data_IF_297016884886
#
_entry.id   IF_297016884886
#
_cell.length_a   1.000
_cell.length_b   1.000
_cell.length_c   1.000
_cell.angle_alpha   90.00
_cell.angle_beta   90.00
_cell.angle_gamma   90.00
#
_symmetry.space_group_name_H-M   'P 1'
#
loop_
_entity.id
_entity.type
_entity.pdbx_description
1 polymer ?
2 polymer ?
3 non-polymer ?
4 non-polymer ?
5 non-polymer ?
6 water ?
#
# COMPACT_ATOMS: atom_id res chain seq x y z
N UNK A 1 25.62 -0.69 -4.84
CA UNK A 1 24.45 -1.52 -4.35
C UNK A 1 24.82 -2.92 -4.70
N UNK A 2 24.42 -3.92 -3.89
CA UNK A 2 24.83 -5.30 -4.08
C UNK A 2 24.31 -5.79 -5.41
N UNK A 3 23.18 -5.21 -5.98
CA UNK A 3 22.67 -5.66 -7.27
C UNK A 3 23.24 -4.93 -8.46
N UNK A 4 24.20 -4.02 -8.28
CA UNK A 4 24.70 -3.19 -9.36
C UNK A 4 25.38 -3.98 -10.47
N UNK A 5 25.92 -5.16 -10.20
CA UNK A 5 26.57 -5.94 -11.23
C UNK A 5 25.63 -6.91 -11.97
N UNK A 6 24.37 -6.99 -11.58
CA UNK A 6 23.46 -7.93 -12.18
C UNK A 6 22.61 -7.26 -13.26
N UNK A 7 22.43 -7.91 -14.39
CA UNK A 7 21.58 -7.35 -15.46
C UNK A 7 20.18 -7.07 -14.97
N UNK A 8 19.57 -6.01 -15.49
CA UNK A 8 18.20 -5.73 -15.19
C UNK A 8 17.24 -6.88 -15.42
N UNK A 9 17.39 -7.54 -16.62
CA UNK A 9 16.48 -8.63 -16.95
C UNK A 9 16.69 -9.79 -16.01
N UNK A 10 17.94 -10.02 -15.56
CA UNK A 10 18.20 -11.11 -14.61
C UNK A 10 17.60 -10.82 -13.25
N UNK A 11 17.62 -9.56 -12.83
CA UNK A 11 16.99 -9.18 -11.57
C UNK A 11 15.48 -9.42 -11.62
N UNK A 12 14.85 -9.08 -12.73
CA UNK A 12 13.39 -9.32 -12.92
C UNK A 12 13.10 -10.80 -12.88
N UNK A 13 13.93 -11.56 -13.63
CA UNK A 13 13.73 -13.00 -13.67
C UNK A 13 13.85 -13.61 -12.26
N UNK A 14 14.85 -13.20 -11.51
CA UNK A 14 15.04 -13.72 -10.14
C UNK A 14 13.98 -13.24 -9.19
N UNK A 15 13.43 -12.03 -9.38
CA UNK A 15 12.31 -11.57 -8.56
C UNK A 15 11.13 -12.55 -8.70
N UNK A 16 10.89 -12.98 -9.98
CA UNK A 16 9.79 -13.89 -10.23
C UNK A 16 10.08 -15.27 -9.61
N UNK A 17 11.32 -15.73 -9.66
CA UNK A 17 11.68 -16.99 -8.98
C UNK A 17 11.51 -16.85 -7.45
N UNK A 18 11.94 -15.73 -6.88
CA UNK A 18 11.83 -15.52 -5.46
C UNK A 18 10.36 -15.53 -5.06
N UNK A 19 9.46 -14.93 -5.87
CA UNK A 19 8.06 -14.97 -5.60
C UNK A 19 7.56 -16.40 -5.51
N UNK A 20 7.95 -17.22 -6.49
CA UNK A 20 7.49 -18.63 -6.52
C UNK A 20 8.00 -19.37 -5.29
N UNK A 21 9.19 -19.02 -4.80
CA UNK A 21 9.81 -19.66 -3.62
C UNK A 21 9.34 -19.07 -2.32
N UNK A 22 8.49 -18.02 -2.38
CA UNK A 22 8.02 -17.24 -1.22
C UNK A 22 9.18 -16.68 -0.41
N UNK A 23 10.16 -16.16 -1.15
CA UNK A 23 11.35 -15.55 -0.60
C UNK A 23 11.22 -14.03 -0.84
N UNK A 24 10.35 -13.40 -0.05
CA UNK A 24 9.98 -12.03 -0.34
C UNK A 24 11.05 -11.01 -0.06
N UNK A 25 11.91 -11.21 0.92
CA UNK A 25 13.00 -10.28 1.12
C UNK A 25 13.93 -10.33 -0.06
N UNK A 26 14.23 -11.52 -0.60
CA UNK A 26 15.04 -11.60 -1.81
C UNK A 26 14.33 -10.89 -2.98
N UNK A 27 13.04 -11.16 -3.09
CA UNK A 27 12.27 -10.54 -4.19
C UNK A 27 12.39 -9.02 -4.12
N UNK A 28 12.24 -8.45 -2.91
CA UNK A 28 12.35 -7.00 -2.75
C UNK A 28 13.72 -6.50 -3.11
N UNK A 29 14.78 -7.22 -2.67
CA UNK A 29 16.11 -6.79 -3.00
C UNK A 29 16.36 -6.84 -4.50
N UNK A 30 15.85 -7.85 -5.20
CA UNK A 30 16.02 -7.91 -6.64
C UNK A 30 15.28 -6.74 -7.32
N UNK A 31 14.06 -6.47 -6.86
CA UNK A 31 13.29 -5.39 -7.48
C UNK A 31 13.86 -4.02 -7.16
N UNK A 32 14.43 -3.80 -5.98
CA UNK A 32 15.16 -2.58 -5.68
C UNK A 32 16.31 -2.42 -6.64
N UNK A 33 17.06 -3.50 -6.87
CA UNK A 33 18.12 -3.45 -7.86
C UNK A 33 17.64 -3.10 -9.23
N UNK A 34 16.51 -3.66 -9.63
CA UNK A 34 15.97 -3.33 -10.94
C UNK A 34 15.58 -1.84 -11.03
N UNK A 35 14.91 -1.31 -9.98
CA UNK A 35 14.56 0.12 -10.00
C UNK A 35 15.80 0.96 -10.13
N UNK A 36 16.85 0.60 -9.41
CA UNK A 36 18.06 1.40 -9.39
C UNK A 36 18.83 1.36 -10.69
N UNK A 37 18.43 0.56 -11.66
CA UNK A 37 19.01 0.66 -13.03
C UNK A 37 18.61 1.98 -13.69
N UNK A 38 17.52 2.62 -13.25
CA UNK A 38 17.19 3.94 -13.72
C UNK A 38 16.15 3.95 -14.78
N UNK A 39 15.77 2.84 -15.38
CA UNK A 39 14.73 2.82 -16.37
C UNK A 39 13.37 2.77 -15.71
N UNK A 40 12.36 3.27 -16.41
CA UNK A 40 10.97 3.15 -15.93
C UNK A 40 10.56 1.69 -15.88
N UNK A 41 9.60 1.37 -15.02
CA UNK A 41 9.08 0.00 -14.87
C UNK A 41 7.82 -0.19 -15.65
N UNK A 42 7.70 -1.35 -16.29
CA UNK A 42 6.47 -1.81 -16.93
C UNK A 42 5.38 -2.09 -15.88
N UNK A 44 3.92 -4.96 -15.31
CA UNK A 44 4.24 -6.21 -14.60
C UNK A 44 5.31 -5.95 -13.56
N UNK A 45 6.32 -5.14 -13.92
CA UNK A 45 7.41 -4.88 -13.01
C UNK A 45 6.95 -4.03 -11.81
N UNK A 46 6.05 -3.08 -12.00
CA UNK A 46 5.48 -2.35 -10.87
C UNK A 46 4.79 -3.30 -9.91
N UNK A 47 4.05 -4.23 -10.46
CA UNK A 47 3.38 -5.12 -9.60
C UNK A 47 4.34 -6.05 -8.85
N UNK A 48 5.46 -6.47 -9.45
CA UNK A 48 6.42 -7.25 -8.71
C UNK A 48 7.02 -6.42 -7.57
N UNK A 49 7.33 -5.15 -7.82
CA UNK A 49 7.87 -4.27 -6.77
C UNK A 49 6.90 -4.21 -5.60
N UNK A 50 5.61 -3.97 -5.91
CA UNK A 50 4.60 -3.83 -4.88
C UNK A 50 4.42 -5.14 -4.10
N UNK A 51 4.32 -6.27 -4.79
CA UNK A 51 4.07 -7.53 -4.09
C UNK A 51 5.23 -7.82 -3.15
N UNK A 52 6.47 -7.58 -3.60
CA UNK A 52 7.64 -7.89 -2.81
C UNK A 52 7.59 -7.13 -1.51
N UNK A 53 7.51 -5.79 -1.58
CA UNK A 53 7.57 -4.96 -0.39
C UNK A 53 6.36 -5.13 0.47
N UNK A 54 5.19 -5.37 -0.14
CA UNK A 54 3.99 -5.54 0.66
C UNK A 54 4.12 -6.79 1.54
N UNK A 55 4.69 -7.85 1.01
CA UNK A 55 4.89 -9.04 1.81
C UNK A 55 5.94 -8.81 2.89
N UNK A 56 7.04 -8.13 2.58
CA UNK A 56 8.03 -7.88 3.61
C UNK A 56 7.43 -7.01 4.71
N UNK A 57 6.81 -5.89 4.39
CA UNK A 57 6.32 -4.98 5.42
C UNK A 57 5.16 -5.65 6.14
N UNK A 58 4.37 -6.49 5.45
CA UNK A 58 3.25 -7.13 6.10
C UNK A 58 3.70 -8.03 7.24
N UNK A 59 4.80 -8.75 7.04
CA UNK A 59 5.34 -9.60 8.12
C UNK A 59 5.78 -8.74 9.28
N UNK A 60 6.44 -7.60 9.01
CA UNK A 60 6.90 -6.71 10.04
C UNK A 60 5.74 -6.10 10.81
N UNK A 61 4.70 -5.68 10.08
CA UNK A 61 3.50 -5.09 10.72
C UNK A 61 2.86 -6.10 11.64
N UNK A 62 2.70 -7.35 11.17
CA UNK A 62 2.08 -8.39 12.02
C UNK A 62 2.90 -8.58 13.28
N UNK A 63 4.21 -8.64 13.14
CA UNK A 63 5.10 -8.84 14.31
C UNK A 63 4.98 -7.67 15.27
N UNK A 64 5.01 -6.45 14.70
CA UNK A 64 4.90 -5.25 15.53
C UNK A 64 3.60 -5.28 16.33
N UNK A 65 2.49 -5.65 15.68
CA UNK A 65 1.20 -5.67 16.39
C UNK A 65 1.22 -6.67 17.56
N UNK A 66 1.85 -7.84 17.36
CA UNK A 66 1.93 -8.82 18.46
C UNK A 66 2.73 -8.22 19.60
N UNK A 67 3.88 -7.65 19.30
CA UNK A 67 4.77 -7.10 20.33
C UNK A 67 4.18 -5.92 21.05
N UNK A 68 3.51 -5.06 20.28
CA UNK A 68 2.86 -3.89 20.89
C UNK A 68 1.73 -4.31 21.85
N UNK A 69 0.99 -5.35 21.47
CA UNK A 69 -0.07 -5.85 22.36
C UNK A 69 0.52 -6.38 23.67
N UNK A 70 1.63 -7.12 23.57
CA UNK A 70 2.28 -7.64 24.77
C UNK A 70 2.78 -6.50 25.63
N UNK A 71 3.37 -5.50 24.99
CA UNK A 71 3.89 -4.33 25.69
C UNK A 71 2.76 -3.58 26.40
N UNK A 72 1.62 -3.42 25.75
CA UNK A 72 0.48 -2.70 26.35
C UNK A 72 -0.04 -3.49 27.54
N UNK A 73 -0.14 -4.80 27.46
CA UNK A 73 -0.60 -5.64 28.58
C UNK A 73 0.38 -5.45 29.72
N UNK A 74 1.68 -5.39 29.44
CA UNK A 74 2.71 -5.17 30.51
C UNK A 74 2.53 -3.87 31.25
N UNK A 75 1.90 -2.88 30.64
CA UNK A 75 1.72 -1.59 31.21
C UNK A 75 0.36 -1.44 31.93
N UNK A 76 -0.39 -2.56 32.03
CA UNK A 76 -1.67 -2.61 32.78
C UNK A 76 -1.49 -2.74 34.31
N UNK A 77 -2.49 -2.27 35.06
CA UNK A 77 -2.45 -2.33 36.53
C UNK A 77 -2.38 -3.81 36.97
N UNK A 78 -1.41 -4.12 37.85
CA UNK A 78 -1.28 -5.48 38.42
C UNK A 78 -0.42 -6.39 37.58
N UNK A 79 0.11 -5.86 36.45
CA UNK A 79 1.10 -6.61 35.67
C UNK A 79 2.46 -6.57 36.35
N UNK A 80 3.15 -7.70 36.35
CA UNK A 80 4.46 -7.80 36.98
C UNK A 80 5.49 -7.06 36.12
N UNK A 81 6.39 -6.31 36.75
CA UNK A 81 7.54 -5.71 36.02
C UNK A 81 8.45 -6.78 35.46
N UNK A 82 8.69 -6.70 34.18
CA UNK A 82 9.57 -7.70 33.56
C UNK A 82 10.77 -7.10 32.90
N UNK A 83 11.01 -5.82 33.09
CA UNK A 83 12.25 -5.26 32.53
C UNK A 83 12.03 -4.63 31.16
N UNK A 84 13.12 -4.22 30.54
CA UNK A 84 13.04 -3.44 29.29
C UNK A 84 12.89 -4.31 28.03
N UNK A 85 12.90 -5.63 28.13
CA UNK A 85 13.08 -6.45 26.94
C UNK A 85 11.92 -6.34 25.95
N UNK A 86 10.67 -6.28 26.41
CA UNK A 86 9.55 -6.22 25.44
C UNK A 86 9.63 -4.92 24.69
N UNK A 87 9.85 -3.79 25.38
CA UNK A 87 10.01 -2.50 24.69
C UNK A 87 11.18 -2.54 23.72
N UNK A 88 12.33 -3.09 24.16
CA UNK A 88 13.50 -3.10 23.28
C UNK A 88 13.19 -3.88 22.03
N UNK A 89 12.56 -5.03 22.15
CA UNK A 89 12.36 -5.87 20.97
C UNK A 89 11.27 -5.26 20.07
N UNK A 90 10.21 -4.69 20.67
CA UNK A 90 9.25 -3.94 19.84
C UNK A 90 9.97 -2.82 19.07
N UNK A 91 10.87 -2.08 19.76
CA UNK A 91 11.61 -1.04 19.06
C UNK A 91 12.48 -1.54 17.95
N UNK A 92 13.07 -2.72 18.16
CA UNK A 92 13.93 -3.32 17.09
C UNK A 92 13.09 -3.58 15.83
N UNK A 93 11.96 -4.25 16.03
CA UNK A 93 11.05 -4.56 14.92
C UNK A 93 10.55 -3.28 14.28
N UNK A 94 10.21 -2.29 15.12
CA UNK A 94 9.70 -1.00 14.60
C UNK A 94 10.73 -0.31 13.74
N UNK A 95 11.99 -0.34 14.18
CA UNK A 95 13.02 0.34 13.46
C UNK A 95 13.28 -0.35 12.11
N UNK A 96 13.20 -1.68 12.08
CA UNK A 96 13.36 -2.40 10.83
C UNK A 96 12.21 -2.09 9.87
N UNK A 97 10.97 -2.04 10.40
CA UNK A 97 9.81 -1.68 9.62
C UNK A 97 9.97 -0.29 9.03
N UNK A 98 10.39 0.67 9.85
CA UNK A 98 10.60 2.04 9.35
C UNK A 98 11.65 2.06 8.29
N UNK A 99 12.69 1.22 8.42
CA UNK A 99 13.72 1.18 7.43
C UNK A 99 13.20 0.68 6.09
N UNK A 100 12.30 -0.31 6.06
CA UNK A 100 11.75 -0.80 4.83
C UNK A 100 10.85 0.32 4.19
N UNK A 101 10.02 0.98 5.03
CA UNK A 101 9.23 2.05 4.51
C UNK A 101 10.06 3.14 3.91
N UNK A 102 11.14 3.50 4.60
CA UNK A 102 12.03 4.51 4.06
C UNK A 102 12.71 4.09 2.76
N UNK A 103 13.02 2.81 2.64
CA UNK A 103 13.60 2.31 1.39
C UNK A 103 12.62 2.49 0.24
N UNK A 104 11.36 2.11 0.47
CA UNK A 104 10.36 2.20 -0.59
C UNK A 104 10.13 3.68 -0.95
N UNK A 105 9.94 4.53 0.08
CA UNK A 105 9.73 5.92 -0.17
C UNK A 105 10.90 6.52 -0.94
N UNK A 106 12.10 6.08 -0.62
CA UNK A 106 13.29 6.57 -1.32
C UNK A 106 13.30 6.17 -2.79
N UNK A 107 12.86 4.96 -3.14
CA UNK A 107 12.78 4.54 -4.54
C UNK A 107 11.76 5.41 -5.25
N UNK A 108 10.63 5.67 -4.58
CA UNK A 108 9.60 6.49 -5.22
C UNK A 108 10.07 7.90 -5.46
N UNK A 109 10.84 8.47 -4.54
CA UNK A 109 11.37 9.84 -4.68
C UNK A 109 12.57 9.90 -5.58
N UNK A 110 13.27 8.84 -5.81
CA UNK A 110 14.50 8.87 -6.58
C UNK A 110 14.57 7.65 -7.50
N UNK A 111 13.83 7.63 -8.61
CA UNK A 111 13.12 8.77 -9.24
C UNK A 111 11.82 8.29 -9.88
N UNK A 112 11.15 7.28 -9.26
CA UNK A 112 10.03 6.67 -9.94
C UNK A 112 8.90 7.63 -10.22
N UNK A 113 8.51 8.43 -9.21
CA UNK A 113 7.34 9.31 -9.38
C UNK A 113 7.61 10.39 -10.41
N UNK A 114 8.77 11.01 -10.36
CA UNK A 114 9.01 12.14 -11.26
C UNK A 114 9.08 11.73 -12.70
N UNK A 115 9.41 10.47 -12.99
CA UNK A 115 9.42 10.09 -14.40
C UNK A 115 8.15 9.44 -14.84
N UNK A 116 7.18 9.25 -13.95
CA UNK A 116 5.92 8.60 -14.31
C UNK A 116 4.86 9.60 -14.86
N UNK A 117 4.55 9.51 -16.09
CA UNK A 117 3.69 10.48 -16.78
C UNK A 117 2.34 9.85 -17.10
N UNK A 118 2.29 8.55 -17.33
CA UNK A 118 0.98 7.99 -17.63
C UNK A 118 0.19 7.81 -16.35
N UNK A 119 -1.11 7.93 -16.45
CA UNK A 119 -1.94 7.85 -15.25
C UNK A 119 -1.73 6.53 -14.52
N UNK A 120 -1.61 5.42 -15.25
CA UNK A 120 -1.50 4.12 -14.57
C UNK A 120 -0.24 4.05 -13.75
N UNK A 121 0.87 4.58 -14.22
CA UNK A 121 2.11 4.52 -13.44
C UNK A 121 2.04 5.55 -12.28
N UNK A 122 1.63 6.78 -12.61
CA UNK A 122 1.67 7.79 -11.60
C UNK A 122 0.73 7.51 -10.47
N UNK A 123 -0.50 7.05 -10.76
CA UNK A 123 -1.42 6.70 -9.71
C UNK A 123 -0.86 5.56 -8.87
N UNK A 124 -0.31 4.54 -9.54
CA UNK A 124 0.25 3.40 -8.83
C UNK A 124 1.30 3.87 -7.82
N UNK A 125 2.25 4.72 -8.25
CA UNK A 125 3.31 5.12 -7.39
C UNK A 125 2.83 6.04 -6.26
N UNK A 126 1.91 6.94 -6.55
CA UNK A 126 1.39 7.79 -5.50
C UNK A 126 0.59 7.01 -4.47
N UNK A 127 -0.16 6.01 -4.90
CA UNK A 127 -0.83 5.13 -3.96
C UNK A 127 0.18 4.43 -3.06
N UNK A 128 1.29 3.94 -3.68
CA UNK A 128 2.34 3.29 -2.88
C UNK A 128 2.91 4.30 -1.87
N UNK A 129 3.14 5.55 -2.29
CA UNK A 129 3.66 6.53 -1.35
C UNK A 129 2.68 6.71 -0.18
N UNK A 130 1.37 6.81 -0.47
CA UNK A 130 0.39 6.89 0.62
C UNK A 130 0.45 5.68 1.51
N UNK A 131 0.54 4.50 0.93
CA UNK A 131 0.56 3.25 1.72
C UNK A 131 1.73 3.23 2.68
N UNK A 132 2.94 3.55 2.20
CA UNK A 132 4.13 3.41 3.08
C UNK A 132 4.18 4.55 4.10
N UNK A 133 3.68 5.75 3.80
CA UNK A 133 3.50 6.70 4.87
C UNK A 133 2.46 6.22 5.87
N UNK A 134 1.38 5.56 5.39
CA UNK A 134 0.41 5.01 6.30
C UNK A 134 1.00 3.96 7.26
N UNK A 135 1.88 3.11 6.73
CA UNK A 135 2.52 2.13 7.61
C UNK A 135 3.44 2.81 8.61
N UNK A 136 4.11 3.91 8.21
CA UNK A 136 4.87 4.72 9.18
C UNK A 136 3.95 5.32 10.22
N UNK A 137 2.76 5.76 9.79
CA UNK A 137 1.83 6.37 10.75
C UNK A 137 1.32 5.37 11.75
N UNK A 138 1.21 4.12 11.37
CA UNK A 138 0.69 3.12 12.30
C UNK A 138 1.57 2.96 13.53
N UNK A 139 2.86 3.25 13.41
CA UNK A 139 3.81 3.07 14.50
C UNK A 139 4.28 4.38 15.07
N UNK A 140 3.86 5.51 14.55
CA UNK A 140 4.32 6.83 14.98
C UNK A 140 3.62 7.29 16.21
N UNK A 141 4.40 7.89 17.09
CA UNK A 141 3.83 8.32 18.40
C UNK A 141 4.37 9.64 18.80
N UNK A 142 5.25 10.22 17.98
CA UNK A 142 5.93 11.49 18.41
C UNK A 142 5.67 12.76 17.56
N UNK A 144 6.46 14.34 15.04
CA UNK A 144 6.20 14.17 13.58
C UNK A 144 4.98 13.32 13.12
N UNK A 145 4.23 12.66 14.00
CA UNK A 145 3.06 11.88 13.63
C UNK A 145 2.09 12.62 12.72
N UNK A 146 1.79 13.84 13.08
CA UNK A 146 0.88 14.65 12.25
C UNK A 146 1.43 14.84 10.87
N UNK A 147 2.72 15.10 10.76
CA UNK A 147 3.31 15.35 9.44
C UNK A 147 3.34 14.04 8.64
N UNK A 148 3.53 12.87 9.29
CA UNK A 148 3.53 11.59 8.57
C UNK A 148 2.12 11.35 8.01
N UNK A 149 1.10 11.57 8.84
CA UNK A 149 -0.25 11.42 8.44
C UNK A 149 -0.59 12.33 7.27
N UNK A 150 -0.14 13.60 7.36
CA UNK A 150 -0.44 14.52 6.27
C UNK A 150 0.29 14.12 5.01
N UNK A 151 1.49 13.52 5.10
CA UNK A 151 2.18 13.06 3.90
C UNK A 151 1.40 11.92 3.24
N UNK A 152 0.84 10.98 4.04
CA UNK A 152 0.03 9.91 3.47
C UNK A 152 -1.17 10.51 2.76
N UNK A 153 -1.85 11.41 3.47
CA UNK A 153 -3.07 11.99 2.94
C UNK A 153 -2.79 12.70 1.62
N UNK A 154 -1.71 13.50 1.56
CA UNK A 154 -1.39 14.25 0.40
C UNK A 154 -1.11 13.37 -0.83
N UNK A 155 -0.37 12.28 -0.62
CA UNK A 155 -0.09 11.32 -1.67
C UNK A 155 -1.36 10.65 -2.19
N UNK A 156 -2.19 10.17 -1.27
CA UNK A 156 -3.44 9.57 -1.66
C UNK A 156 -4.32 10.56 -2.39
N UNK A 157 -4.36 11.81 -1.95
CA UNK A 157 -5.28 12.80 -2.58
C UNK A 157 -4.81 13.09 -3.99
N UNK A 158 -3.49 13.24 -4.21
CA UNK A 158 -3.01 13.47 -5.57
C UNK A 158 -3.34 12.31 -6.47
N UNK A 159 -3.16 11.08 -5.95
CA UNK A 159 -3.49 9.86 -6.73
C UNK A 159 -4.98 9.86 -7.05
N UNK A 160 -5.83 10.21 -6.08
CA UNK A 160 -7.26 10.23 -6.30
C UNK A 160 -7.64 11.21 -7.38
N UNK A 161 -7.06 12.39 -7.33
CA UNK A 161 -7.40 13.45 -8.29
C UNK A 161 -7.06 12.98 -9.71
N UNK A 162 -5.90 12.40 -9.89
CA UNK A 162 -5.53 11.88 -11.22
C UNK A 162 -6.43 10.75 -11.65
N UNK A 163 -6.69 9.81 -10.74
CA UNK A 163 -7.50 8.65 -11.11
C UNK A 163 -8.88 9.02 -11.51
N UNK A 164 -9.47 10.02 -10.85
CA UNK A 164 -10.84 10.38 -11.22
C UNK A 164 -10.87 11.06 -12.58
N UNK A 165 -9.82 11.77 -12.97
CA UNK A 165 -9.78 12.44 -14.27
C UNK A 165 -9.42 11.50 -15.38
N UNK A 166 -8.57 10.49 -15.13
CA UNK A 166 -7.90 9.75 -16.19
C UNK A 166 -8.28 8.30 -16.28
N UNK A 167 -8.97 7.71 -15.29
CA UNK A 167 -9.23 6.29 -15.37
C UNK A 167 -10.76 6.06 -15.17
N UNK A 168 -11.29 4.95 -15.69
CA UNK A 168 -12.73 4.62 -15.45
C UNK A 168 -12.89 4.18 -14.01
N UNK A 169 -14.11 4.23 -13.50
CA UNK A 169 -14.39 3.92 -12.09
C UNK A 169 -14.14 2.47 -11.74
N UNK A 170 -14.04 1.59 -12.75
CA UNK A 170 -13.77 0.18 -12.52
C UNK A 170 -12.30 -0.15 -12.58
N UNK A 171 -11.43 0.78 -12.92
CA UNK A 171 -10.04 0.42 -13.08
C UNK A 171 -9.49 -0.14 -11.74
N UNK A 172 -8.82 -1.31 -11.77
CA UNK A 172 -8.38 -1.89 -10.51
C UNK A 172 -7.43 -1.06 -9.71
N UNK A 173 -6.57 -0.27 -10.35
CA UNK A 173 -5.67 0.56 -9.56
C UNK A 173 -6.46 1.66 -8.85
N UNK A 174 -7.41 2.27 -9.57
CA UNK A 174 -8.29 3.28 -8.97
C UNK A 174 -9.06 2.67 -7.81
N UNK A 175 -9.61 1.47 -7.97
CA UNK A 175 -10.37 0.82 -6.93
C UNK A 175 -9.48 0.51 -5.73
N UNK A 176 -8.27 0.00 -5.93
CA UNK A 176 -7.41 -0.32 -4.80
C UNK A 176 -6.93 0.92 -4.08
N UNK A 177 -6.72 2.00 -4.82
CA UNK A 177 -6.42 3.29 -4.20
C UNK A 177 -7.52 3.73 -3.27
N UNK A 178 -8.76 3.71 -3.80
CA UNK A 178 -9.89 4.13 -2.99
C UNK A 178 -10.05 3.26 -1.78
N UNK A 179 -9.90 1.95 -1.94
CA UNK A 179 -9.97 1.03 -0.80
C UNK A 179 -8.97 1.44 0.28
N UNK A 180 -7.71 1.67 -0.12
CA UNK A 180 -6.69 1.97 0.86
C UNK A 180 -6.82 3.35 1.47
N UNK A 181 -7.27 4.31 0.67
CA UNK A 181 -7.50 5.64 1.21
C UNK A 181 -8.67 5.62 2.18
N UNK A 182 -9.70 4.78 1.94
CA UNK A 182 -10.77 4.66 2.88
C UNK A 182 -10.28 4.06 4.22
N UNK A 183 -9.40 3.07 4.14
CA UNK A 183 -8.85 2.51 5.39
C UNK A 183 -7.97 3.58 6.08
N UNK A 184 -7.19 4.35 5.36
CA UNK A 184 -6.49 5.51 5.98
C UNK A 184 -7.46 6.35 6.75
N UNK A 185 -8.60 6.72 6.14
CA UNK A 185 -9.51 7.60 6.86
C UNK A 185 -10.01 6.93 8.13
N UNK A 186 -10.34 5.65 8.06
CA UNK A 186 -10.95 4.99 9.20
C UNK A 186 -9.95 4.73 10.32
N UNK A 187 -8.80 4.24 9.96
CA UNK A 187 -7.82 3.69 10.94
C UNK A 187 -6.81 4.71 11.38
N UNK A 188 -6.44 5.64 10.51
CA UNK A 188 -5.32 6.56 10.77
C UNK A 188 -5.83 7.93 11.09
N UNK A 189 -6.74 8.46 10.25
CA UNK A 189 -7.17 9.88 10.36
C UNK A 189 -8.38 10.03 11.28
N UNK A 190 -8.87 8.96 11.91
CA UNK A 190 -10.01 9.07 12.82
C UNK A 190 -11.23 9.70 12.15
N UNK A 191 -11.48 9.26 10.91
CA UNK A 191 -12.53 9.83 10.04
C UNK A 191 -13.41 8.69 9.51
N UNK A 192 -14.10 7.95 10.41
CA UNK A 192 -14.89 6.80 9.92
C UNK A 192 -15.96 7.22 8.94
N UNK A 193 -16.60 8.37 9.11
CA UNK A 193 -17.64 8.80 8.14
C UNK A 193 -17.08 9.01 6.77
N UNK A 194 -15.89 9.63 6.68
CA UNK A 194 -15.22 9.84 5.41
C UNK A 194 -14.89 8.51 4.76
N UNK A 195 -14.40 7.59 5.58
CA UNK A 195 -14.06 6.23 5.12
C UNK A 195 -15.26 5.54 4.50
N UNK A 196 -16.40 5.60 5.20
CA UNK A 196 -17.59 4.94 4.73
C UNK A 196 -18.10 5.63 3.45
N UNK A 197 -18.13 6.96 3.41
CA UNK A 197 -18.61 7.67 2.22
C UNK A 197 -17.75 7.31 1.01
N UNK A 198 -16.42 7.30 1.19
CA UNK A 198 -15.56 7.01 0.08
C UNK A 198 -15.79 5.59 -0.42
N UNK A 199 -15.86 4.63 0.48
CA UNK A 199 -16.04 3.25 0.06
C UNK A 199 -17.36 3.06 -0.65
N UNK A 200 -18.44 3.65 -0.14
CA UNK A 200 -19.77 3.59 -0.77
C UNK A 200 -19.81 4.18 -2.15
N UNK A 201 -19.30 5.40 -2.27
CA UNK A 201 -19.28 6.12 -3.57
C UNK A 201 -18.47 5.30 -4.59
N UNK A 202 -17.32 4.82 -4.15
CA UNK A 202 -16.46 4.09 -5.06
C UNK A 202 -17.15 2.84 -5.53
N UNK A 203 -17.75 2.08 -4.61
CA UNK A 203 -18.45 0.86 -4.99
C UNK A 203 -19.55 1.15 -5.97
N UNK A 204 -20.37 2.16 -5.68
CA UNK A 204 -21.52 2.41 -6.53
C UNK A 204 -21.13 2.91 -7.92
N UNK A 205 -20.10 3.70 -8.01
CA UNK A 205 -19.68 4.16 -9.29
C UNK A 205 -19.05 3.03 -10.14
N UNK A 206 -18.37 2.12 -9.48
CA UNK A 206 -17.84 0.95 -10.21
C UNK A 206 -19.00 0.07 -10.69
N UNK A 207 -20.00 -0.17 -9.82
CA UNK A 207 -21.06 -1.05 -10.21
C UNK A 207 -21.74 -0.53 -11.48
N UNK A 208 -21.94 0.78 -11.60
CA UNK A 208 -22.59 1.37 -12.76
C UNK A 208 -21.78 1.29 -14.03
N UNK A 209 -20.50 0.98 -13.95
CA UNK A 209 -19.69 0.87 -15.15
C UNK A 209 -19.23 -0.57 -15.45
N UNK A 210 -19.67 -1.55 -14.65
CA UNK A 210 -19.31 -2.92 -14.98
C UNK A 210 -19.81 -3.35 -16.35
N UNK A 211 -20.89 -2.79 -16.83
CA UNK A 211 -21.51 -3.24 -18.08
C UNK A 211 -20.59 -3.04 -19.27
N UNK A 212 -19.56 -2.18 -19.11
CA UNK A 212 -18.64 -1.86 -20.19
C UNK A 212 -17.53 -2.89 -20.36
N UNK A 213 -17.38 -3.80 -19.39
CA UNK A 213 -16.23 -4.64 -19.26
C UNK A 213 -16.39 -6.00 -19.87
N UNK A 214 -15.24 -6.54 -20.33
CA UNK A 214 -15.11 -7.94 -20.65
C UNK A 214 -15.24 -8.82 -19.43
N UNK A 215 -15.41 -10.13 -19.65
CA UNK A 215 -15.52 -11.04 -18.54
C UNK A 215 -14.29 -11.01 -17.64
N UNK A 216 -13.09 -10.96 -18.22
CA UNK A 216 -11.89 -10.94 -17.42
C UNK A 216 -11.75 -9.66 -16.63
N UNK A 217 -12.05 -8.52 -17.26
CA UNK A 217 -11.93 -7.22 -16.54
C UNK A 217 -12.99 -7.16 -15.38
N UNK A 218 -14.18 -7.70 -15.69
CA UNK A 218 -15.24 -7.78 -14.67
C UNK A 218 -14.75 -8.53 -13.46
N UNK A 219 -14.08 -9.67 -13.67
CA UNK A 219 -13.54 -10.42 -12.55
C UNK A 219 -12.56 -9.57 -11.74
N UNK A 220 -11.65 -8.90 -12.43
CA UNK A 220 -10.60 -8.09 -11.75
C UNK A 220 -11.30 -7.00 -10.89
N UNK A 221 -12.26 -6.30 -11.46
CA UNK A 221 -12.88 -5.17 -10.72
C UNK A 221 -13.74 -5.67 -9.59
N UNK A 222 -14.51 -6.73 -9.81
CA UNK A 222 -15.41 -7.18 -8.76
C UNK A 222 -14.66 -7.75 -7.58
N UNK A 223 -13.49 -8.30 -7.80
CA UNK A 223 -12.68 -8.75 -6.65
C UNK A 223 -12.39 -7.60 -5.66
N UNK A 224 -12.02 -6.47 -6.19
CA UNK A 224 -11.70 -5.30 -5.33
C UNK A 224 -12.96 -4.71 -4.74
N UNK A 225 -14.04 -4.68 -5.56
CA UNK A 225 -15.31 -4.24 -5.04
C UNK A 225 -15.72 -5.03 -3.83
N UNK A 226 -15.47 -6.35 -3.83
CA UNK A 226 -15.85 -7.13 -2.68
C UNK A 226 -15.08 -6.74 -1.41
N UNK A 227 -13.86 -6.29 -1.58
CA UNK A 227 -13.08 -5.79 -0.45
C UNK A 227 -13.70 -4.52 0.13
N UNK A 228 -14.15 -3.60 -0.74
CA UNK A 228 -14.84 -2.43 -0.27
C UNK A 228 -16.09 -2.84 0.49
N UNK A 229 -16.85 -3.80 -0.06
CA UNK A 229 -18.04 -4.29 0.62
C UNK A 229 -17.72 -4.91 1.96
N UNK A 230 -16.65 -5.70 2.03
CA UNK A 230 -16.27 -6.30 3.31
C UNK A 230 -15.94 -5.25 4.38
N UNK A 231 -15.25 -4.19 4.00
CA UNK A 231 -15.02 -3.12 4.99
C UNK A 231 -16.30 -2.41 5.34
N UNK A 232 -17.17 -2.12 4.36
CA UNK A 232 -18.43 -1.44 4.70
C UNK A 232 -19.26 -2.30 5.66
N UNK A 233 -19.27 -3.63 5.50
CA UNK A 233 -19.99 -4.52 6.44
C UNK A 233 -19.41 -4.44 7.86
N UNK A 234 -18.09 -4.39 7.96
CA UNK A 234 -17.42 -4.24 9.28
C UNK A 234 -17.75 -2.88 9.89
N UNK A 235 -17.86 -1.82 9.07
CA UNK A 235 -17.95 -0.45 9.59
C UNK A 235 -19.39 0.07 9.81
N UNK A 236 -20.39 -0.60 9.23
CA UNK A 236 -21.77 -0.14 9.32
C UNK A 236 -22.68 -1.17 9.95
N UNK B 1 -9.41 -4.75 8.89
CA UNK B 1 -9.88 -4.10 7.60
C UNK B 1 -9.01 -4.37 6.40
N UNK B 2 -9.70 -4.59 5.31
CA UNK B 2 -9.06 -5.04 4.10
C UNK B 2 -8.40 -3.89 3.38
N UNK B 4 -5.60 -3.38 -0.21
CA UNK B 4 -5.34 -3.93 -1.49
C UNK B 4 -4.19 -4.95 -1.39
N UNK B 5 -4.21 -6.03 -2.18
CA UNK B 5 -2.97 -6.83 -2.30
C UNK B 5 -2.79 -7.82 -1.21
N UNK B 6 -1.60 -8.44 -1.20
CA UNK B 6 -1.35 -9.56 -0.29
C UNK B 6 -1.06 -9.08 1.12
N UNK B 7 -0.97 -10.01 2.06
CA UNK B 7 -0.52 -9.65 3.41
C UNK B 7 0.95 -9.98 3.62
#
# INVERSE_FOLDING_TARGET
GAMGSMERASLIQKAKLAEQAERYEDMAAFMKGAVEKGEELSXEERNLLSVAYKNVVGGQRAAWRVLSSIEQKSNEEGSEEKGPEVREYREKVETELQGVCDTVLGLLDSHLIKEAGDAESRVFYLKMKGDYYRYLAEVATGDDKKRIIDSARSAYQEAMDISKKEMPPTNPIRLGLALNFSVFHYEIANSPEEAISLAKTTFDEAMADLHTLSEDSYKDSTLIMQLLRDNLTLWTADNAGEEGGEAPQEPQS
FKXEGPDSD
#
